data_IF_192398776023
#
_entry.id   IF_192398776023
#
_cell.length_a   1.000
_cell.length_b   1.000
_cell.length_c   1.000
_cell.angle_alpha   90.00
_cell.angle_beta   90.00
_cell.angle_gamma   90.00
#
_symmetry.space_group_name_H-M   'P 1'
#
loop_
_entity.id
_entity.type
_entity.pdbx_description
1 polymer ?
#
# COMPACT_ATOMS: atom_id res chain seq x y z
N UNK A 1 -18.62 8.35 -2.21
CA UNK A 1 -17.88 6.78 -2.25
C UNK A 1 -19.38 5.87 -1.75
N UNK A 2 -19.65 4.67 -2.37
CA UNK A 2 -20.52 3.70 -2.41
C UNK A 2 -19.85 2.49 -1.55
N UNK A 3 -21.00 1.94 -1.23
CA UNK A 3 -20.03 0.13 -0.97
C UNK A 3 -19.81 -0.66 -1.59
N UNK A 4 -18.67 -2.02 -1.82
CA UNK A 4 -18.51 -2.43 -2.70
C UNK A 4 -17.55 -1.82 -3.75
N UNK A 5 -17.52 -0.69 -3.70
CA UNK A 5 -16.69 0.38 -4.92
C UNK A 5 -15.05 0.44 -5.07
N UNK A 6 -14.56 0.09 -3.47
CA UNK A 6 -13.10 -0.21 -3.37
C UNK A 6 -12.37 -1.02 -3.01
N UNK A 7 -10.93 -1.00 -2.79
CA UNK A 7 -10.09 -1.51 -2.39
C UNK A 7 -10.15 -2.33 -0.77
N UNK A 8 -11.18 -3.38 -0.71
CA UNK A 8 -11.04 -3.97 0.88
C UNK A 8 -9.58 -3.95 1.62
N UNK A 9 -9.64 -3.89 2.77
CA UNK A 9 -8.65 -4.32 3.68
C UNK A 9 -9.33 -5.08 4.96
N UNK A 10 -9.12 -5.80 5.60
CA UNK A 10 -9.03 -6.81 6.86
C UNK A 10 -8.22 -5.66 7.89
N UNK A 11 -8.82 -5.11 8.98
CA UNK A 11 -8.34 -4.42 10.15
C UNK A 11 -8.16 -5.35 11.30
N UNK A 12 -7.22 -5.64 11.64
CA UNK A 12 -6.94 -6.35 13.18
C UNK A 12 -6.67 -5.45 14.14
N UNK A 13 -7.30 -4.83 15.07
CA UNK A 13 -6.43 -4.41 16.09
C UNK A 13 -6.32 -5.93 17.45
N UNK A 14 -5.00 -5.83 17.85
CA UNK A 14 -4.11 -7.07 18.58
C UNK A 14 -4.07 -6.10 19.60
N UNK A 15 -3.84 -6.72 20.93
CA UNK A 15 -2.95 -6.48 22.44
C UNK A 15 -1.74 -6.71 22.12
N UNK A 16 -1.12 -7.87 21.40
CA UNK A 16 0.39 -8.18 21.36
C UNK A 16 0.65 -8.45 19.96
N UNK A 17 1.98 -9.00 19.49
CA UNK A 17 2.08 -9.63 18.57
C UNK A 17 2.12 -11.26 18.45
N UNK A 18 1.17 -11.45 17.32
CA UNK A 18 1.17 -12.65 16.70
C UNK A 18 2.25 -13.77 16.70
N UNK A 19 2.71 -14.43 16.38
CA UNK A 19 3.92 -15.55 15.42
C UNK A 19 3.43 -14.82 14.31
N UNK A 20 4.52 -14.63 13.45
CA UNK A 20 4.30 -14.14 12.21
C UNK A 20 3.73 -15.27 10.64
N UNK A 21 4.14 -16.11 11.26
CA UNK A 21 2.86 -17.81 10.44
C UNK A 21 1.94 -17.66 11.04
N UNK A 22 0.98 -16.73 11.63
CA UNK A 22 -0.33 -17.20 12.61
C UNK A 22 -0.98 -15.68 11.63
N UNK A 23 0.16 -14.57 11.74
CA UNK A 23 -0.32 -13.41 10.81
C UNK A 23 -0.49 -13.68 9.64
N UNK A 24 0.46 -14.18 9.05
CA UNK A 24 0.01 -14.64 7.49
C UNK A 24 -0.59 -15.65 7.10
N UNK A 25 -1.21 -16.33 7.82
CA UNK A 25 -1.90 -17.98 7.92
C UNK A 25 -3.86 -16.83 8.00
N UNK A 26 -4.17 -16.07 8.48
CA UNK A 26 -5.13 -15.00 8.90
C UNK A 26 -5.34 -14.20 7.85
N UNK A 27 -4.33 -13.43 6.99
CA UNK A 27 -4.07 -12.70 5.92
C UNK A 27 -4.40 -13.84 4.72
N UNK A 28 -4.10 -14.90 4.63
CA UNK A 28 -4.25 -15.76 3.89
C UNK A 28 -5.59 -16.50 3.69
N UNK A 29 -6.29 -16.66 4.97
CA UNK A 29 -8.01 -16.90 5.19
C UNK A 29 -8.69 -15.76 4.88
N UNK A 30 -8.07 -14.50 5.07
CA UNK A 30 -8.87 -13.20 5.06
C UNK A 30 -8.83 -13.00 3.54
N UNK A 31 -8.09 -13.48 2.41
CA UNK A 31 -8.30 -13.28 1.23
C UNK A 31 -8.29 -12.24 0.57
N UNK A 32 -7.90 -11.23 1.31
CA UNK A 32 -8.08 -9.61 0.90
C UNK A 32 -6.69 -9.17 0.03
N UNK A 33 -6.69 -8.10 -0.60
CA UNK A 33 -5.53 -7.39 -1.09
C UNK A 33 -4.18 -7.29 -0.22
N UNK A 34 -4.84 -6.99 1.21
CA UNK A 34 -4.21 -6.70 2.27
C UNK A 34 -4.89 -6.83 3.43
N UNK A 35 -4.02 -7.39 4.75
CA UNK A 35 -4.79 -7.55 6.16
C UNK A 35 -3.83 -6.18 7.17
N UNK A 36 -4.14 -5.41 7.51
CA UNK A 36 -3.65 -4.76 8.09
C UNK A 36 -3.59 -4.85 9.36
N UNK A 37 -2.74 -5.29 10.60
CA UNK A 37 -2.62 -5.38 12.00
C UNK A 37 -2.27 -4.73 12.30
N UNK A 38 -2.37 -4.44 13.89
CA UNK A 38 -2.21 -3.06 14.86
C UNK A 38 -2.16 -3.49 16.16
N UNK A 39 -0.74 -2.75 16.61
CA UNK A 39 -0.43 -3.65 17.83
C UNK A 39 -0.66 -2.21 18.54
N UNK A 40 -0.97 -1.35 20.10
CA UNK A 40 -0.37 -0.13 20.30
C UNK A 40 0.84 -0.09 20.55
N UNK A 41 1.26 1.00 20.72
CA UNK A 41 2.59 1.62 21.25
C UNK A 41 2.72 1.84 22.93
N UNK A 42 4.09 1.74 23.50
CA UNK A 42 4.58 2.36 24.66
C UNK A 42 5.22 3.90 24.33
N UNK A 43 4.59 5.26 24.21
CA UNK A 43 4.67 6.01 24.15
C UNK A 43 4.56 7.21 23.50
N UNK A 44 4.84 8.71 23.34
CA UNK A 44 4.62 9.87 22.26
C UNK A 44 4.56 9.79 21.04
N UNK A 45 5.67 8.82 20.21
CA UNK A 45 5.98 9.17 19.03
C UNK A 45 5.18 8.35 18.07
N UNK A 46 4.16 7.21 18.22
CA UNK A 46 2.93 7.07 17.79
C UNK A 46 2.04 6.56 18.74
N UNK A 47 0.98 6.19 17.96
CA UNK A 47 -0.30 4.99 19.11
C UNK A 47 -0.09 4.04 18.50
N UNK A 48 0.18 3.37 17.29
CA UNK A 48 0.46 1.94 17.04
C UNK A 48 1.81 1.58 16.41
N UNK A 49 2.02 0.18 16.17
CA UNK A 49 2.78 -0.39 15.43
C UNK A 49 1.50 -0.71 14.38
N UNK A 50 1.96 -0.71 13.22
CA UNK A 50 1.26 -1.42 11.88
C UNK A 50 1.97 -2.07 10.32
N UNK A 51 1.54 -3.39 10.06
CA UNK A 51 1.96 -4.45 9.55
C UNK A 51 0.62 -4.55 8.48
N UNK A 52 1.19 -4.85 7.35
CA UNK A 52 0.66 -5.50 6.43
C UNK A 52 0.89 -6.62 5.91
N UNK A 53 -0.20 -7.62 5.90
CA UNK A 53 0.01 -9.08 4.78
C UNK A 53 -0.74 -8.91 3.74
N UNK A 54 -0.33 -9.36 3.01
CA UNK A 54 -0.91 -9.80 1.39
C UNK A 54 -1.31 -11.37 1.99
N UNK A 55 -2.52 -12.00 1.42
CA UNK A 55 -2.73 -13.66 1.54
C UNK A 55 -1.08 -14.59 1.60
N UNK A 56 -0.39 -13.92 0.84
CA UNK A 56 1.11 -14.83 0.39
C UNK A 56 2.46 -14.57 1.24
N UNK A 57 2.52 -12.93 1.49
CA UNK A 57 3.96 -12.28 2.09
C UNK A 57 3.42 -10.90 2.32
N UNK A 58 4.08 -10.65 3.70
CA UNK A 58 4.27 -9.19 4.38
C UNK A 58 4.72 -8.32 3.45
N UNK A 59 4.20 -6.96 3.22
CA UNK A 59 4.80 -5.63 2.20
C UNK A 59 4.98 -4.79 3.48
N UNK A 60 5.71 -3.74 2.96
CA UNK A 60 6.36 -2.58 3.61
C UNK A 60 5.88 -1.49 3.97
N UNK A 61 4.99 -1.28 3.24
CA UNK A 61 4.18 0.00 2.75
C UNK A 61 2.65 -0.23 1.92
N UNK A 62 1.80 -0.13 2.81
CA UNK A 62 0.50 -0.10 1.82
C UNK A 62 -0.59 1.07 2.51
N UNK A 63 -0.72 1.77 1.07
CA UNK A 63 -1.55 3.54 1.55
C UNK A 63 -2.99 3.16 1.70
N UNK A 64 -3.66 2.45 1.17
CA UNK A 64 -5.34 1.98 1.16
C UNK A 64 -5.67 1.41 2.97
N UNK A 65 -4.95 0.29 3.50
CA UNK A 65 -4.69 -0.24 4.40
C UNK A 65 -4.77 0.18 5.30
N UNK A 66 -3.54 1.43 5.07
CA UNK A 66 -3.30 2.65 6.38
C UNK A 66 -4.61 2.96 6.62
N UNK A 67 -5.24 3.85 5.76
CA UNK A 67 -6.43 4.39 5.84
C UNK A 67 -7.54 3.67 6.06
N UNK A 68 -7.58 2.21 5.92
CA UNK A 68 -8.42 1.50 6.43
C UNK A 68 -8.25 1.53 8.01
N UNK A 69 -6.92 1.39 8.25
CA UNK A 69 -6.58 1.32 9.95
C UNK A 69 -6.83 2.66 10.41
N UNK A 70 -6.74 3.54 9.69
CA UNK A 70 -6.86 4.65 10.08
C UNK A 70 -8.62 5.09 10.77
N UNK A 71 -9.42 4.58 9.79
CA UNK A 71 -10.79 4.82 9.75
C UNK A 71 -11.21 4.17 10.83
N UNK A 72 -10.79 3.17 11.77
CA UNK A 72 -10.86 1.85 12.46
C UNK A 72 -10.77 2.78 13.88
N UNK A 73 -9.05 2.98 13.74
CA UNK A 73 -8.58 3.41 14.91
C UNK A 73 -8.20 5.04 15.61
N UNK A 74 -8.84 5.80 14.46
CA UNK A 74 -9.09 7.42 14.90
C UNK A 74 -10.28 7.80 15.61
N UNK A 75 -9.47 8.10 16.82
CA UNK A 75 -10.79 8.90 18.28
C UNK A 75 -10.60 10.11 17.75
N UNK A 76 -9.54 10.98 17.97
CA UNK A 76 -9.21 12.34 17.53
C UNK A 76 -9.32 12.81 15.90
N UNK A 77 -8.19 14.01 16.20
CA UNK A 77 -7.95 14.70 15.01
C UNK A 77 -6.67 13.73 13.91
N UNK A 78 -6.03 12.87 14.41
CA UNK A 78 -4.99 12.04 13.78
C UNK A 78 -4.52 10.80 14.38
N UNK A 79 -4.24 9.78 13.91
CA UNK A 79 -3.97 8.40 14.50
C UNK A 79 -2.17 8.35 13.92
N UNK A 80 -1.43 7.96 14.61
CA UNK A 80 0.10 7.58 13.88
C UNK A 80 0.85 6.28 13.86
N UNK A 81 1.21 6.14 13.35
CA UNK A 81 1.63 4.61 12.66
C UNK A 81 3.14 4.48 12.72
N UNK A 82 3.65 4.13 13.28
CA UNK A 82 5.22 3.30 13.01
C UNK A 82 4.92 2.20 12.17
N UNK A 83 5.59 1.67 11.68
CA UNK A 83 5.69 0.89 10.37
C UNK A 83 7.13 0.66 9.72
N UNK A 84 7.64 -0.61 8.85
CA UNK A 84 9.11 -0.86 8.25
C UNK A 84 9.32 0.72 7.37
N UNK A 85 8.47 1.11 7.30
CA UNK A 85 8.69 2.38 5.91
C UNK A 85 8.26 3.95 6.73
N UNK A 86 8.69 4.04 7.97
CA UNK A 86 9.06 5.01 8.65
C UNK A 86 7.42 5.31 9.57
N UNK A 87 7.40 6.60 10.09
CA UNK A 87 6.15 6.85 10.71
C UNK A 87 4.79 7.49 9.39
N UNK A 88 3.65 6.72 9.70
CA UNK A 88 2.44 7.25 8.57
C UNK A 88 1.61 7.76 9.89
N UNK A 89 0.99 8.76 9.23
CA UNK A 89 -0.30 9.75 9.89
C UNK A 89 -1.17 9.57 9.27
N UNK A 90 -2.29 9.30 9.26
CA UNK A 90 -3.59 9.49 9.37
C UNK A 90 -4.39 10.15 9.97
N UNK A 91 -4.82 11.74 9.49
CA UNK A 91 -5.20 12.86 9.53
C UNK A 91 -7.15 12.90 9.53
N UNK A 92 -7.59 13.81 9.92
CA UNK A 92 -9.22 14.47 9.34
C UNK A 92 -8.94 15.60 8.23
N UNK A 93 -9.47 15.37 7.59
CA UNK A 93 -9.79 16.43 6.41
C UNK A 93 -11.06 16.80 6.14
N UNK A 94 -11.26 16.86 7.07
CA UNK A 94 -13.25 17.16 6.96
C UNK A 94 -14.00 15.98 6.85
N UNK A 95 -14.87 15.68 5.97
CA UNK A 95 -15.60 14.23 5.65
C UNK A 95 -14.99 12.95 5.53
N UNK A 96 -13.52 13.74 5.07
CA UNK A 96 -12.08 12.60 4.64
C UNK A 96 -11.53 12.24 5.49
N UNK A 97 -10.24 11.34 5.11
CA UNK A 97 -9.09 10.74 5.45
C UNK A 97 -8.08 11.71 4.79
N UNK A 98 -7.03 11.98 5.60
CA UNK A 98 -5.62 12.21 4.43
C UNK A 98 -4.44 11.31 5.23
N UNK A 99 -3.84 10.84 4.21
CA UNK A 99 -2.93 9.78 4.82
C UNK A 99 -1.45 10.54 4.32
N UNK A 100 -0.32 10.89 5.06
CA UNK A 100 1.34 11.28 4.85
C UNK A 100 1.87 10.11 4.06
N UNK A 101 2.29 10.17 3.33
CA UNK A 101 3.43 8.93 2.76
C UNK A 101 4.12 9.38 2.30
N UNK A 102 5.47 8.59 2.40
CA UNK A 102 7.20 8.95 2.08
C UNK A 102 6.97 9.05 0.19
N UNK A 103 7.38 10.50 0.17
CA UNK A 103 8.01 10.29 -0.74
C UNK A 103 9.13 9.65 -1.50
N UNK A 104 8.52 9.19 -2.79
CA UNK A 104 9.78 8.36 -3.45
C UNK A 104 10.22 8.95 -4.61
N UNK A 105 11.54 9.31 -4.38
CA UNK A 105 12.19 9.66 -5.40
C UNK A 105 12.23 8.92 -6.92
N UNK A 106 12.44 9.81 -8.14
CA UNK A 106 12.07 9.44 -8.90
C UNK A 106 13.33 9.65 -10.00
N UNK A 107 13.71 8.60 -10.76
CA UNK A 107 15.12 8.55 -11.74
C UNK A 107 14.71 8.98 -13.24
N UNK A 108 15.15 9.06 -14.20
CA UNK A 108 15.38 9.02 -15.72
C UNK A 108 15.73 7.39 -15.56
N UNK A 109 14.76 6.20 -16.44
CA UNK A 109 15.42 5.02 -16.74
C UNK A 109 14.86 4.58 -18.39
N UNK A 110 14.82 2.92 -18.32
CA UNK A 110 14.52 2.58 -19.61
C UNK A 110 14.01 1.61 -18.78
N UNK A 111 13.37 0.66 -19.27
CA UNK A 111 12.22 -0.27 -19.37
C UNK A 111 11.68 -0.83 -20.13
N UNK A 112 12.35 -1.25 -21.47
CA UNK A 112 12.01 -1.91 -22.72
C UNK A 112 10.84 -2.75 -22.87
N UNK A 113 11.47 -4.05 -21.64
CA UNK A 113 10.15 -4.97 -22.19
C UNK A 113 8.91 -5.23 -21.11
N UNK A 114 9.00 -3.78 -19.69
CA UNK A 114 7.67 -3.64 -19.15
C UNK A 114 7.26 -2.85 -20.35
N UNK A 115 7.12 -1.74 -21.21
CA UNK A 115 6.45 -1.03 -22.36
C UNK A 115 6.37 -2.00 -23.43
N UNK A 116 7.15 -3.17 -23.75
CA UNK A 116 6.68 -4.47 -24.69
C UNK A 116 4.99 -4.80 -23.96
N UNK A 117 5.77 -5.44 -22.71
CA UNK A 117 4.71 -6.08 -21.85
C UNK A 117 3.39 -5.60 -21.47
N UNK A 118 3.40 -4.02 -21.54
CA UNK A 118 2.39 -3.15 -21.37
C UNK A 118 1.72 -2.77 -22.37
N UNK A 119 2.36 -3.02 -24.15
CA UNK A 119 1.84 -2.38 -25.21
C UNK A 119 1.70 -0.95 -25.15
N UNK A 120 2.48 -0.35 -24.48
CA UNK A 120 2.39 1.26 -24.94
C UNK A 120 4.03 1.91 -25.16
N UNK A 121 3.61 3.04 -25.32
CA UNK A 121 5.26 3.84 -25.32
C UNK A 121 5.14 4.77 -24.41
N UNK A 122 5.57 4.98 -23.40
CA UNK A 122 5.70 6.28 -22.61
C UNK A 122 6.90 6.58 -22.11
N UNK A 123 6.96 7.80 -20.92
CA UNK A 123 8.08 7.69 -20.06
C UNK A 123 8.71 6.97 -19.02
N UNK A 124 9.35 6.54 -19.05
CA UNK A 124 9.69 6.25 -17.62
C UNK A 124 10.34 6.37 -16.85
N UNK A 125 9.98 5.80 -15.59
CA UNK A 125 10.90 6.87 -14.19
C UNK A 125 11.08 5.79 -13.21
N UNK A 126 12.28 5.09 -13.04
CA UNK A 126 13.12 4.07 -11.85
C UNK A 126 12.57 5.06 -10.70
N UNK A 127 11.95 4.16 -9.13
CA UNK A 127 12.00 4.52 -8.10
C UNK A 127 13.18 4.70 -7.60
N UNK A 128 13.41 5.11 -6.85
CA UNK A 128 14.79 5.25 -5.89
C UNK A 128 14.42 4.83 -4.70
N UNK A 129 14.68 2.96 -4.60
CA UNK A 129 14.46 2.40 -2.78
C UNK A 129 14.34 1.15 -3.05
N UNK A 130 14.17 -0.18 -2.22
CA UNK A 130 14.20 -1.44 -2.17
C UNK A 130 13.51 -2.10 -2.99
N UNK A 131 11.80 -1.43 -3.35
CA UNK A 131 10.81 -1.82 -4.40
C UNK A 131 10.86 -2.10 -5.64
N UNK A 132 12.12 -1.36 -6.36
CA UNK A 132 12.14 -2.05 -7.79
C UNK A 132 10.92 -1.10 -8.49
N UNK A 133 10.43 -0.02 -7.88
CA UNK A 133 9.12 0.51 -8.81
C UNK A 133 9.65 1.20 -9.75
N UNK A 134 8.63 0.63 -11.25
CA UNK A 134 8.50 1.42 -12.23
C UNK A 134 7.25 2.50 -12.97
N UNK A 135 7.85 3.34 -12.82
CA UNK A 135 6.54 4.73 -13.43
C UNK A 135 6.37 5.08 -14.83
N UNK A 136 5.64 4.04 -15.38
CA UNK A 136 5.01 4.47 -17.02
C UNK A 136 4.18 5.92 -17.18
N UNK A 137 4.59 7.09 -17.75
CA UNK A 137 3.62 7.94 -17.76
C UNK A 137 3.08 7.76 -19.30
N UNK A 138 2.30 7.92 -19.11
CA UNK A 138 1.25 7.75 -20.39
C UNK A 138 0.56 9.33 -20.88
N UNK A 139 0.34 9.54 -22.58
CA UNK A 139 -0.24 10.89 -22.61
C UNK A 139 -1.67 11.36 -21.83
N UNK A 140 -2.02 10.23 -21.51
CA UNK A 140 -3.72 10.53 -20.83
C UNK A 140 -4.29 9.55 -20.02
N UNK A 141 -5.34 10.13 -19.17
CA UNK A 141 -6.12 9.10 -18.63
C UNK A 141 -7.28 7.53 -20.01
N UNK A 142 -7.27 8.32 -21.68
CA UNK A 142 -7.82 7.04 -22.33
C UNK A 142 -6.87 6.39 -22.28
N UNK A 143 -5.47 6.96 -22.81
CA UNK A 143 -4.01 5.93 -22.81
C UNK A 143 -4.28 4.88 -21.60
N UNK A 144 -4.21 5.28 -20.63
CA UNK A 144 -3.74 4.11 -19.31
C UNK A 144 -5.23 3.28 -19.55
N UNK A 145 -6.07 3.36 -19.46
CA UNK A 145 -7.37 2.56 -19.58
C UNK A 145 -7.74 2.02 -21.05
N UNK A 146 -6.41 1.94 -21.34
CA UNK A 146 -6.77 1.44 -22.80
C UNK A 146 -5.32 0.34 -22.88
N UNK A 147 -4.10 0.75 -21.76
CA UNK A 147 -3.46 -0.24 -21.41
C UNK A 147 -4.14 -1.89 -20.97
N UNK A 148 -3.25 -2.86 -22.04
CA UNK A 148 -3.79 -4.42 -21.92
C UNK A 148 -2.30 -5.25 -21.71
N UNK A 149 -2.21 -5.35 -20.11
CA UNK A 149 -0.90 -5.94 -19.80
C UNK A 149 -0.78 -7.34 -19.90
N UNK A 150 0.18 -7.98 -20.81
CA UNK A 150 0.47 -9.46 -20.49
C UNK A 150 1.19 -9.33 -19.17
N UNK A 151 0.30 -10.15 -17.97
CA UNK A 151 1.06 -10.35 -16.87
C UNK A 151 1.89 -11.58 -16.96
N UNK A 152 2.01 -12.70 -18.08
CA UNK A 152 2.41 -13.54 -18.24
C UNK A 152 4.47 -12.94 -18.12
N UNK A 153 4.24 -12.11 -19.07
CA UNK A 153 5.26 -11.37 -19.34
C UNK A 153 6.31 -10.44 -17.88
N UNK A 154 5.37 -9.62 -17.59
CA UNK A 154 5.59 -8.55 -16.63
C UNK A 154 6.10 -9.82 -14.95
N UNK A 155 6.05 -11.15 -15.05
CA UNK A 155 6.16 -11.94 -13.52
C UNK A 155 7.52 -12.34 -13.93
N UNK A 156 8.36 -12.00 -14.94
CA UNK A 156 9.51 -12.61 -15.51
C UNK A 156 10.58 -11.12 -15.53
N UNK A 157 10.34 -9.88 -15.43
CA UNK A 157 10.82 -9.12 -15.41
C UNK A 157 11.29 -8.15 -13.94
#
# INVERSE_FOLDING_TARGET
PAPLTGNPAAVMPLEEWLPDETLQAIAAENNLSETAFTVPTEGDQADYHLRWFTPTVEVDLCGHATLAAGHVLLTGERVRFVTRSGLLTVSRAGELLSLDLPASRLREGQAAEVLEALGVSGDVRLGEGGNGAILVRLEDETAVRAVQPDFTRLRHN
#
